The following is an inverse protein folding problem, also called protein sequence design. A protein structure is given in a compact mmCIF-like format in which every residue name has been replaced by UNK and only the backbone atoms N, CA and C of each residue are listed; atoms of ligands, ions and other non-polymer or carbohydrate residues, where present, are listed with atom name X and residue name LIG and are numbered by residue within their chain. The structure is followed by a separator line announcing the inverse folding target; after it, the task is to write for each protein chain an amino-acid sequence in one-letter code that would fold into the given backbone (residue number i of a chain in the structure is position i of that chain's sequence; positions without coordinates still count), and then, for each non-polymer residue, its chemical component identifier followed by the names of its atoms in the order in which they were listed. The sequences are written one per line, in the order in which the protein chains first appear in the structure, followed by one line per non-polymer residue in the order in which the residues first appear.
data_IF_438515257490
#
_entry.id   IF_438515257490
#
_cell.length_a   1.000
_cell.length_b   1.000
_cell.length_c   1.000
_cell.angle_alpha   90.00
_cell.angle_beta   90.00
_cell.angle_gamma   90.00
#
_symmetry.space_group_name_H-M   'P 1'
#
loop_
_entity.id
_entity.type
_entity.pdbx_description
1 polymer ?
#
# COMPACT_ATOMS: atom_id res chain seq x y z
N UNK A 1 -4.54 21.31 20.74
CA UNK A 1 -3.84 22.32 21.08
C UNK A 1 -4.05 23.35 19.42
N UNK A 2 -4.46 24.62 20.00
CA UNK A 2 -5.06 25.53 19.02
C UNK A 2 -3.86 25.73 17.94
N UNK A 3 -4.69 25.78 16.74
CA UNK A 3 -4.11 26.12 15.53
C UNK A 3 -3.63 27.43 15.81
N UNK A 4 -2.29 28.04 15.34
CA UNK A 4 -1.78 29.26 15.64
C UNK A 4 -2.78 30.57 14.18
N UNK A 5 -2.91 31.58 14.79
CA UNK A 5 -3.68 32.89 13.95
C UNK A 5 -3.20 32.87 12.69
N UNK A 6 -2.11 32.16 12.13
CA UNK A 6 -1.53 32.22 11.13
C UNK A 6 -1.74 32.22 9.59
N UNK A 7 -2.80 30.73 10.35
CA UNK A 7 -3.48 29.54 9.02
C UNK A 7 -5.34 30.72 8.65
N UNK A 8 -5.32 31.98 9.44
CA UNK A 8 -6.60 32.59 9.21
C UNK A 8 -6.53 33.68 8.24
N UNK A 9 -4.81 34.41 8.18
CA UNK A 9 -4.58 35.17 6.71
C UNK A 9 -4.66 34.41 5.29
N UNK A 10 -4.70 32.79 5.21
CA UNK A 10 -4.29 32.74 4.15
C UNK A 10 -5.86 32.70 3.32
N UNK A 11 -6.84 33.00 4.26
CA UNK A 11 -8.29 32.79 4.05
C UNK A 11 -8.48 33.92 2.80
N UNK A 12 -7.77 35.22 2.67
CA UNK A 12 -8.63 36.23 2.00
C UNK A 12 -8.05 36.69 1.10
N UNK A 13 -7.38 35.68 0.05
CA UNK A 13 -6.71 36.10 -1.48
C UNK A 13 -7.44 35.21 -2.56
N UNK A 14 -7.76 34.02 -2.63
CA UNK A 14 -8.24 33.27 -3.45
C UNK A 14 -8.94 33.59 -4.05
N UNK A 15 -9.18 34.83 -5.15
CA UNK A 15 -9.93 35.33 -6.22
C UNK A 15 -9.11 35.88 -7.48
N UNK A 16 -8.51 35.28 -8.00
CA UNK A 16 -8.03 35.65 -9.68
C UNK A 16 -7.14 34.78 -10.22
N UNK A 17 -7.60 34.00 -11.90
CA UNK A 17 -6.53 33.11 -12.19
C UNK A 17 -5.04 33.46 -12.04
N UNK A 18 -3.73 33.08 -11.69
CA UNK A 18 -2.61 32.88 -11.87
C UNK A 18 -2.21 31.98 -11.12
N UNK A 19 -1.59 30.60 -11.81
CA UNK A 19 -1.34 29.49 -11.27
C UNK A 19 0.42 29.70 -10.52
N UNK A 20 1.40 31.13 -11.35
CA UNK A 20 2.51 30.79 -10.69
C UNK A 20 2.68 31.38 -9.79
N UNK A 21 2.12 32.74 -9.29
CA UNK A 21 2.06 33.64 -8.11
C UNK A 21 1.22 32.62 -6.95
N UNK A 22 0.51 32.08 -7.34
CA UNK A 22 -0.15 31.52 -6.27
C UNK A 22 0.59 30.76 -5.38
N UNK A 23 1.56 29.65 -6.24
CA UNK A 23 2.41 28.78 -5.61
C UNK A 23 3.71 29.71 -5.26
N UNK A 24 4.14 30.80 -5.78
CA UNK A 24 4.92 30.98 -4.67
C UNK A 24 4.89 31.82 -3.55
N UNK A 25 3.44 32.24 -3.59
CA UNK A 25 2.79 32.32 -2.12
C UNK A 25 2.71 30.89 -1.11
N UNK A 26 2.49 29.67 -1.60
CA UNK A 26 1.65 28.49 -1.02
C UNK A 26 3.28 28.34 -0.19
N UNK A 27 4.53 28.14 -0.88
CA UNK A 27 5.84 27.83 -0.99
C UNK A 27 6.33 29.16 0.20
N UNK A 28 6.30 30.30 0.25
CA UNK A 28 6.77 31.40 1.26
C UNK A 28 5.62 31.23 2.92
N UNK A 29 4.10 30.79 2.56
CA UNK A 29 3.73 30.52 3.61
C UNK A 29 4.35 29.37 4.25
N UNK A 30 4.07 28.52 3.72
CA UNK A 30 5.39 27.04 4.14
C UNK A 30 6.48 27.22 4.78
N UNK A 31 7.00 27.80 4.42
CA UNK A 31 8.26 28.24 4.85
C UNK A 31 8.01 29.31 6.07
N UNK A 32 7.06 30.13 5.89
CA UNK A 32 6.83 30.75 7.08
C UNK A 32 6.67 30.52 8.41
N UNK A 33 5.85 29.61 8.31
CA UNK A 33 5.70 28.59 9.34
C UNK A 33 6.54 27.86 10.48
N UNK A 34 7.57 27.44 10.20
CA UNK A 34 8.66 26.77 10.37
C UNK A 34 8.33 25.31 10.09
N UNK A 35 7.85 24.90 9.12
CA UNK A 35 7.72 23.38 8.54
C UNK A 35 8.57 23.43 7.55
N UNK A 36 9.72 21.90 8.08
CA UNK A 36 10.40 21.90 7.27
C UNK A 36 10.04 21.09 5.83
N UNK A 37 9.59 21.51 5.46
CA UNK A 37 8.68 21.08 3.94
C UNK A 37 9.78 21.64 2.67
N UNK A 38 10.38 20.51 1.67
CA UNK A 38 10.79 20.77 0.95
C UNK A 38 10.19 20.22 -0.20
N UNK A 39 10.01 21.24 -1.31
CA UNK A 39 8.93 21.49 -2.38
C UNK A 39 9.91 20.86 -3.59
N UNK A 40 9.50 19.52 -3.80
CA UNK A 40 10.13 19.54 -5.42
C UNK A 40 8.95 20.29 -6.40
N UNK A 41 9.54 20.51 -8.25
CA UNK A 41 8.83 20.20 -8.64
C UNK A 41 9.06 19.29 -10.30
N UNK A 42 8.50 18.53 -10.35
CA UNK A 42 8.56 17.69 -12.01
C UNK A 42 8.54 19.00 -12.88
N UNK A 43 9.66 19.36 -14.00
CA UNK A 43 9.22 19.91 -15.22
C UNK A 43 8.72 18.34 -16.18
N UNK A 44 8.17 18.96 -16.53
CA UNK A 44 7.84 18.32 -18.19
C UNK A 44 9.30 17.87 -18.93
N UNK A 45 9.99 16.54 -19.29
CA UNK A 45 10.91 16.09 -19.54
C UNK A 45 11.73 17.27 -20.13
N UNK A 46 13.16 17.53 -20.17
CA UNK A 46 14.19 18.28 -20.57
C UNK A 46 14.28 19.47 -20.00
N UNK A 47 15.51 19.20 -19.38
CA UNK A 47 16.34 20.45 -18.67
C UNK A 47 17.67 19.54 -18.32
N UNK A 48 19.25 18.84 -18.62
CA UNK A 48 20.58 18.46 -18.27
C UNK A 48 21.10 19.53 -17.51
N UNK A 49 20.56 20.42 -17.57
CA UNK A 49 21.25 21.81 -17.19
C UNK A 49 21.38 22.37 -15.38
N UNK A 50 20.32 21.28 -15.02
CA UNK A 50 20.69 22.47 -13.52
C UNK A 50 21.82 21.76 -12.36
N UNK A 51 21.61 23.06 -11.75
CA UNK A 51 23.34 22.57 -10.69
C UNK A 51 22.89 21.62 -10.13
N UNK A 52 23.93 20.13 -10.29
CA UNK A 52 23.70 19.28 -9.06
C UNK A 52 24.33 20.24 -7.25
N UNK A 53 23.46 21.04 -6.75
CA UNK A 53 23.95 21.72 -5.58
C UNK A 53 24.13 20.25 -4.49
N UNK A 54 25.06 20.36 -3.97
CA UNK A 54 25.93 19.26 -3.36
C UNK A 54 24.92 18.93 -2.01
N UNK A 55 23.57 18.71 -2.03
CA UNK A 55 22.70 18.69 -0.28
C UNK A 55 23.44 17.16 -0.17
N UNK A 56 24.23 17.24 0.79
CA UNK A 56 24.38 15.92 1.59
C UNK A 56 22.92 15.21 1.56
N UNK A 57 23.09 14.31 0.44
CA UNK A 57 22.38 13.07 0.32
C UNK A 57 22.53 12.33 1.89
N UNK A 58 21.28 12.61 2.75
CA UNK A 58 20.95 11.85 4.29
C UNK A 58 20.52 10.20 3.67
N UNK A 59 21.65 9.43 3.74
CA UNK A 59 20.94 8.63 2.55
C UNK A 59 19.70 7.88 3.62
N UNK A 60 19.28 8.15 5.16
CA UNK A 60 17.98 7.59 5.41
C UNK A 60 16.98 8.74 5.34
N UNK A 61 16.73 10.13 4.72
CA UNK A 61 15.99 10.69 4.46
C UNK A 61 15.41 10.68 2.83
N UNK A 62 13.79 10.93 2.70
CA UNK A 62 13.57 11.07 1.35
C UNK A 62 13.70 11.78 0.68
N UNK A 63 14.31 11.52 -0.29
CA UNK A 63 14.72 11.96 -2.12
C UNK A 63 13.79 12.39 -2.66
N UNK A 64 13.49 14.10 -2.76
CA UNK A 64 12.46 14.06 -4.09
C UNK A 64 12.78 14.04 -5.01
N UNK A 65 14.20 14.20 -5.64
CA UNK A 65 15.08 15.04 -6.48
C UNK A 65 14.73 13.30 -7.24
N UNK A 66 15.35 11.96 -6.17
CA UNK A 66 15.53 10.96 -6.80
C UNK A 66 13.73 9.83 -7.20
N UNK A 67 13.08 10.36 -6.58
CA UNK A 67 11.85 10.17 -7.01
C UNK A 67 11.53 10.62 -7.73
N UNK A 68 11.61 11.81 -8.35
CA UNK A 68 11.47 12.72 -9.54
C UNK A 68 11.68 12.15 -10.98
N UNK A 69 12.98 11.51 -10.57
CA UNK A 69 13.85 10.93 -11.62
C UNK A 69 13.13 9.69 -12.41
N UNK A 70 12.47 8.83 -11.45
CA UNK A 70 10.94 7.43 -11.82
C UNK A 70 10.75 8.35 -12.03
N UNK A 71 9.81 9.20 -11.88
CA UNK A 71 8.25 9.82 -12.50
C UNK A 71 7.98 10.02 -13.92
N UNK A 72 6.95 9.19 -14.38
CA UNK A 72 6.45 8.97 -15.96
C UNK A 72 5.07 9.91 -15.85
N UNK A 73 4.13 10.23 -14.78
CA UNK A 73 2.80 10.44 -14.64
C UNK A 73 2.66 12.01 -15.63
N UNK A 74 2.12 12.35 -15.36
CA UNK A 74 1.51 13.58 -16.27
C UNK A 74 0.97 15.08 -15.40
N UNK A 75 0.57 14.30 -14.42
CA UNK A 75 0.26 15.23 -13.21
C UNK A 75 0.30 15.01 -12.01
N UNK A 76 0.10 13.58 -11.51
CA UNK A 76 0.36 13.12 -10.30
C UNK A 76 1.35 13.18 -9.82
N UNK A 77 1.80 13.75 -8.83
CA UNK A 77 3.52 13.49 -8.55
C UNK A 77 4.35 14.96 -8.97
N UNK A 78 3.90 15.76 -9.84
CA UNK A 78 4.71 16.53 -10.23
C UNK A 78 4.96 17.94 -9.09
N UNK A 79 3.86 17.82 -8.11
CA UNK A 79 4.34 18.79 -7.00
C UNK A 79 4.20 17.93 -5.68
N UNK A 80 5.61 17.60 -5.48
CA UNK A 80 6.51 16.60 -4.20
C UNK A 80 6.39 17.80 -2.75
N UNK A 81 5.73 17.52 -1.97
CA UNK A 81 6.27 18.05 -0.24
C UNK A 81 6.85 16.81 -0.24
N UNK A 82 7.87 17.04 0.43
CA UNK A 82 8.63 16.15 1.24
C UNK A 82 8.97 16.69 2.93
N UNK A 83 8.76 15.84 4.14
CA UNK A 83 9.72 16.31 5.31
C UNK A 83 9.78 15.51 6.38
N UNK A 84 11.29 15.53 6.83
CA UNK A 84 11.49 14.59 7.57
C UNK A 84 10.84 13.94 8.86
N UNK A 85 9.84 14.75 9.43
CA UNK A 85 8.56 14.91 10.55
C UNK A 85 7.22 15.14 10.12
N UNK A 86 6.32 14.80 10.81
CA UNK A 86 4.95 15.41 10.67
C UNK A 86 3.50 14.64 11.50
N UNK A 87 2.72 15.53 11.85
CA UNK A 87 1.40 14.43 12.72
C UNK A 87 1.20 13.48 11.66
N UNK A 88 0.39 14.09 10.68
CA UNK A 88 -0.21 12.92 9.63
C UNK A 88 -0.25 13.53 8.22
N UNK A 89 0.08 13.04 6.91
CA UNK A 89 0.35 13.30 5.81
C UNK A 89 -0.98 13.48 5.02
N UNK A 90 -1.59 12.28 5.93
CA UNK A 90 -3.11 12.51 5.60
C UNK A 90 -4.39 13.78 6.09
N UNK A 91 -4.03 14.05 7.52
CA UNK A 91 -4.74 15.21 8.00
C UNK A 91 -4.24 16.38 7.09
N UNK A 92 -2.55 16.58 6.88
CA UNK A 92 -2.22 17.70 6.01
C UNK A 92 -2.80 18.18 4.55
N UNK A 93 -3.15 16.86 4.07
CA UNK A 93 -3.40 16.96 2.52
C UNK A 93 -5.38 17.50 2.72
N UNK A 94 -5.96 16.83 3.96
CA UNK A 94 -7.21 16.74 4.35
C UNK A 94 -7.45 18.29 4.37
N UNK A 95 -6.90 18.88 4.85
CA UNK A 95 -7.10 20.40 5.92
C UNK A 95 -6.74 21.40 4.84
N UNK A 96 -5.63 20.59 3.88
CA UNK A 96 -5.33 22.06 2.52
C UNK A 96 -6.54 21.66 1.27
N UNK A 97 -6.90 20.73 1.50
CA UNK A 97 -7.66 20.16 0.28
C UNK A 97 -8.46 21.23 -0.97
N UNK A 98 -8.81 22.45 -0.43
CA UNK A 98 -9.32 23.19 -0.67
C UNK A 98 -7.95 24.26 -1.99
N UNK A 99 -6.91 24.25 -0.83
CA UNK A 99 -5.83 24.99 -1.37
C UNK A 99 -4.69 24.50 -2.68
N UNK A 100 -4.75 22.76 -2.21
CA UNK A 100 -4.04 22.15 -3.54
C UNK A 100 -4.86 21.82 -4.35
N UNK A 101 -3.70 21.41 -5.31
CA UNK A 101 -4.91 21.46 -6.51
C UNK A 101 -4.24 19.68 -7.03
N UNK A 102 -5.56 19.05 -8.07
CA UNK A 102 -4.83 17.47 -7.74
C UNK A 102 -3.95 17.48 -8.32
N UNK A 103 -3.48 16.04 -8.30
CA UNK A 103 -2.17 15.42 -8.18
C UNK A 103 -1.05 16.27 -7.38
N UNK A 104 -1.26 17.03 -6.01
CA UNK A 104 -0.11 17.06 -5.49
C UNK A 104 -0.38 15.76 -4.29
N UNK A 105 1.24 15.47 -4.00
CA UNK A 105 1.44 14.36 -2.75
C UNK A 105 2.27 14.56 -1.63
N UNK A 106 2.31 14.09 -0.87
CA UNK A 106 2.99 14.78 0.28
C UNK A 106 3.52 13.56 0.97
N UNK A 107 4.85 13.64 1.20
CA UNK A 107 5.84 12.00 1.55
C UNK A 107 6.66 13.06 3.18
N UNK A 108 6.39 11.92 3.87
CA UNK A 108 7.54 12.32 5.06
C UNK A 108 7.80 11.12 5.51
N UNK A 109 9.40 11.45 6.41
CA UNK A 109 10.08 10.08 6.74
C UNK A 109 9.14 9.70 8.03
N UNK A 110 8.75 10.42 8.74
CA UNK A 110 8.01 9.98 10.41
C UNK A 110 6.65 10.90 10.58
N UNK A 111 5.74 9.81 11.24
CA UNK A 111 4.62 10.59 11.73
C UNK A 111 4.11 10.38 12.94
N UNK A 112 4.13 11.38 13.46
CA UNK A 112 3.73 11.37 15.22
C UNK A 112 2.51 10.71 15.52
N UNK A 113 1.20 11.43 14.39
CA UNK A 113 0.04 10.47 14.51
C UNK A 113 -0.54 10.06 13.36
N UNK A 114 -0.04 9.20 12.83
CA UNK A 114 -0.48 8.27 11.04
C UNK A 114 -1.87 7.86 11.72
N UNK A 115 -2.44 7.93 10.78
CA UNK A 115 -3.73 7.62 10.39
C UNK A 115 -3.86 5.97 10.09
N UNK A 116 -4.57 5.09 10.42
CA UNK A 116 -5.37 4.27 10.02
C UNK A 116 -6.98 4.43 9.98
N UNK A 117 -7.92 3.22 9.45
CA UNK A 117 -9.01 3.27 9.18
C UNK A 117 -9.73 2.96 10.50
N UNK A 118 -11.28 3.46 11.03
CA UNK A 118 -11.98 2.83 12.14
C UNK A 118 -11.10 3.58 13.34
N UNK A 119 -10.57 4.80 13.26
CA UNK A 119 -10.01 5.76 14.42
C UNK A 119 -8.30 5.01 14.90
N UNK A 120 -8.23 3.89 14.40
CA UNK A 120 -6.69 3.00 13.86
C UNK A 120 -5.63 3.66 13.78
N UNK A 121 -4.12 3.92 14.67
CA UNK A 121 -3.36 4.68 14.40
C UNK A 121 -2.06 3.75 13.36
N UNK A 122 -1.50 4.40 12.58
CA UNK A 122 -0.43 3.78 11.50
C UNK A 122 0.87 3.99 12.14
N UNK A 123 1.81 3.02 12.73
CA UNK A 123 2.99 3.88 13.13
C UNK A 123 3.79 3.31 12.08
N UNK A 124 5.47 4.52 12.16
CA UNK A 124 6.19 5.11 10.90
C UNK A 124 7.40 4.53 11.06
N UNK A 125 7.91 3.30 11.71
CA UNK A 125 9.59 3.19 11.66
C UNK A 125 10.16 3.22 10.75
N UNK A 126 11.27 3.75 10.83
CA UNK A 126 12.41 3.94 9.90
C UNK A 126 12.15 3.12 8.59
N UNK A 127 12.19 3.22 7.97
CA UNK A 127 12.25 2.27 6.46
C UNK A 127 10.72 2.52 6.19
N UNK A 128 9.55 2.83 6.75
CA UNK A 128 8.66 2.80 5.87
C UNK A 128 8.14 3.84 5.08
N UNK A 129 7.32 3.96 4.02
CA UNK A 129 6.62 4.88 3.16
C UNK A 129 5.63 5.40 3.63
N UNK A 130 5.70 6.55 3.57
CA UNK A 130 4.42 7.43 4.22
C UNK A 130 4.02 8.42 3.50
N UNK A 131 2.90 8.66 2.19
CA UNK A 131 2.40 9.50 1.42
C UNK A 131 1.23 9.67 1.58
N UNK A 132 0.38 10.76 1.11
CA UNK A 132 -0.62 10.91 0.42
C UNK A 132 -0.49 11.94 -0.12
N UNK A 133 -1.89 11.09 -1.40
CA UNK A 133 -1.82 12.06 -2.78
C UNK A 133 -3.33 13.09 -2.82
N UNK A 134 -3.86 13.61 -3.28
CA UNK A 134 -4.85 14.23 -3.89
C UNK A 134 -5.16 14.17 -5.31
N UNK A 135 -6.84 13.48 -5.39
CA UNK A 135 -7.00 13.79 -6.84
C UNK A 135 -8.53 14.29 -6.81
N UNK A 136 -8.60 14.74 -8.11
CA UNK A 136 -9.85 14.86 -8.20
C UNK A 136 -10.30 13.90 -9.47
N UNK A 137 -11.36 13.43 -9.22
CA UNK A 137 -12.01 12.67 -10.19
C UNK A 137 -13.34 12.61 -10.49
N UNK A 138 -13.81 12.65 -11.58
CA UNK A 138 -15.20 13.14 -12.35
C UNK A 138 -15.63 11.91 -12.71
N UNK A 139 -16.38 11.28 -11.78
CA UNK A 139 -16.86 9.80 -11.53
C UNK A 139 -18.16 9.77 -11.50
N UNK A 140 -19.64 9.28 -11.86
CA UNK A 140 -20.57 8.74 -11.23
C UNK A 140 -20.64 8.27 -9.61
N UNK A 141 -20.84 8.64 -8.34
CA UNK A 141 -21.17 8.72 -7.42
C UNK A 141 -21.30 7.13 -7.23
N UNK A 142 -22.29 6.45 -8.15
CA UNK A 142 -22.07 5.12 -7.84
C UNK A 142 -20.43 4.05 -8.04
N UNK A 143 -19.62 4.69 -8.51
CA UNK A 143 -18.47 4.06 -8.96
C UNK A 143 -17.27 4.74 -7.47
N UNK A 144 -17.69 5.42 -6.51
CA UNK A 144 -16.99 6.38 -5.38
C UNK A 144 -16.63 4.74 -4.23
N UNK A 145 -17.44 3.73 -4.62
CA UNK A 145 -16.72 2.55 -3.21
C UNK A 145 -15.89 1.74 -3.97
N UNK A 146 -15.30 1.92 -5.42
CA UNK A 146 -14.37 1.05 -6.29
C UNK A 146 -13.03 1.49 -5.93
N UNK A 147 -12.99 3.48 -5.67
CA UNK A 147 -12.05 3.95 -5.72
C UNK A 147 -11.23 3.10 -4.74
N UNK A 148 -11.49 3.13 -3.57
CA UNK A 148 -10.04 1.92 -2.55
C UNK A 148 -9.29 0.46 -3.63
N UNK A 149 -10.36 -0.13 -4.90
CA UNK A 149 -10.05 -0.96 -5.24
C UNK A 149 -8.60 -0.82 -6.35
N UNK A 150 -9.25 0.87 -6.91
CA UNK A 150 -8.06 1.27 -8.03
C UNK A 150 -7.07 1.80 -7.44
N UNK A 151 -7.07 1.92 -6.69
CA UNK A 151 -5.72 2.29 -5.42
C UNK A 151 -4.94 1.26 -5.05
N UNK A 152 -5.78 0.16 -4.57
CA UNK A 152 -5.03 -0.83 -3.81
C UNK A 152 -4.55 -1.87 -5.01
N UNK A 153 -4.71 -1.83 -6.25
CA UNK A 153 -4.54 -2.34 -7.38
C UNK A 153 -3.13 -1.62 -8.07
N UNK A 154 -3.07 -0.28 -8.07
CA UNK A 154 -2.26 0.47 -8.33
C UNK A 154 -1.20 0.37 -7.61
N UNK A 155 -1.31 -0.01 -5.97
CA UNK A 155 0.11 0.08 -5.06
C UNK A 155 0.42 -1.29 -5.68
N UNK A 156 0.09 -2.66 -5.70
CA UNK A 156 0.65 -3.99 -6.00
C UNK A 156 0.99 -3.64 -7.46
N UNK A 157 0.79 -3.29 -8.25
CA UNK A 157 1.23 -3.19 -9.65
C UNK A 157 2.76 -1.94 -9.60
N UNK A 158 2.75 -1.00 -8.93
CA UNK A 158 3.75 -0.04 -8.71
C UNK A 158 4.87 -0.96 -7.85
N UNK A 159 4.52 -1.72 -6.97
CA UNK A 159 5.41 -2.63 -6.28
C UNK A 159 6.37 -3.39 -6.95
N UNK A 160 5.09 -4.28 -8.43
CA UNK A 160 5.77 -4.73 -9.29
C UNK A 160 6.71 -4.24 -10.10
N UNK A 161 6.39 -2.68 -10.66
CA UNK A 161 7.26 -2.47 -11.41
C UNK A 161 8.33 -2.20 -10.66
N UNK A 162 8.44 -1.12 -9.25
CA UNK A 162 9.51 -1.19 -8.41
C UNK A 162 10.90 -2.79 -8.38
N UNK A 163 10.10 -3.85 -8.15
CA UNK A 163 10.45 -4.91 -8.69
C UNK A 163 11.53 -5.28 -9.57
N UNK A 164 10.55 -4.94 -10.78
CA UNK A 164 11.22 -4.94 -12.41
C UNK A 164 11.73 -4.70 -12.16
N UNK A 165 12.16 -3.25 -11.98
CA UNK A 165 13.67 -2.18 -12.09
C UNK A 165 14.86 -2.55 -11.37
N UNK A 166 14.67 -3.26 -10.02
CA UNK A 166 15.57 -3.43 -9.18
C UNK A 166 15.84 -4.78 -10.14
N UNK A 167 14.87 -6.08 -9.96
CA UNK A 167 15.52 -7.53 -10.30
C UNK A 167 14.50 -7.41 -11.88
N UNK A 168 14.97 -7.20 -13.10
CA UNK A 168 14.59 -7.58 -14.09
C UNK A 168 14.15 -9.17 -14.38
N UNK A 169 15.29 -9.68 -13.94
CA UNK A 169 14.97 -11.40 -14.33
C UNK A 169 14.26 -11.93 -13.28
N UNK A 170 13.44 -11.54 -12.23
CA UNK A 170 12.76 -12.20 -10.74
C UNK A 170 10.74 -11.82 -11.69
N UNK A 171 10.06 -13.21 -11.87
CA UNK A 171 9.05 -12.42 -12.09
C UNK A 171 8.11 -11.58 -11.41
N UNK A 172 7.55 -10.83 -11.44
CA UNK A 172 6.83 -10.07 -10.70
C UNK A 172 5.65 -10.68 -9.71
N UNK A 173 5.21 -11.46 -10.21
CA UNK A 173 4.36 -12.50 -9.33
C UNK A 173 5.27 -13.11 -8.25
N UNK A 174 6.66 -13.26 -8.23
CA UNK A 174 7.47 -13.80 -7.30
C UNK A 174 7.48 -13.12 -6.26
N UNK A 175 7.21 -12.24 -6.00
CA UNK A 175 7.31 -11.57 -4.28
C UNK A 175 5.77 -11.93 -3.54
N UNK A 176 5.06 -12.35 -3.78
CA UNK A 176 3.91 -13.07 -3.17
C UNK A 176 3.02 -11.52 -2.09
N UNK A 177 3.01 -10.60 -3.11
CA UNK A 177 2.10 -9.64 -2.66
C UNK A 177 0.45 -9.34 -3.30
N UNK A 178 -0.20 -9.16 -1.88
CA UNK A 178 -1.42 -9.24 -2.10
C UNK A 178 -2.42 -8.33 -1.27
N UNK A 179 -3.69 -8.12 -2.23
CA UNK A 179 -4.45 -7.28 -1.58
C UNK A 179 -5.50 -8.40 -0.50
N UNK A 180 -5.49 -7.92 0.95
CA UNK A 180 -6.39 -8.34 1.94
C UNK A 180 -7.26 -7.06 1.87
N UNK A 181 -8.46 -7.82 1.08
CA UNK A 181 -9.70 -6.72 1.09
C UNK A 181 -10.05 -6.19 2.59
N UNK A 182 -10.51 -4.58 2.15
CA UNK A 182 -10.36 -3.89 1.30
C UNK A 182 -9.60 -3.34 0.99
N UNK A 183 -8.20 -3.43 1.53
CA UNK A 183 -7.53 -2.11 1.80
C UNK A 183 -6.13 -1.99 1.99
N UNK A 184 -5.71 -3.25 2.71
CA UNK A 184 -4.78 -3.72 3.16
C UNK A 184 -3.66 -4.54 2.24
N UNK A 185 -2.52 -4.45 2.38
CA UNK A 185 -1.30 -5.31 1.70
C UNK A 185 -0.75 -6.28 1.83
N UNK A 186 -0.82 -7.27 1.63
CA UNK A 186 -0.42 -8.84 2.31
C UNK A 186 0.86 -9.45 1.93
N UNK A 187 1.67 -10.06 2.32
CA UNK A 187 2.50 -11.11 1.93
C UNK A 187 1.64 -12.58 1.42
N UNK A 188 1.27 -13.62 0.90
CA UNK A 188 1.43 -14.93 0.19
C UNK A 188 1.46 -15.83 1.56
N UNK A 189 2.21 -15.34 2.76
CA UNK A 189 2.60 -15.83 3.73
C UNK A 189 1.54 -15.07 4.63
N UNK A 190 1.05 -14.43 4.74
CA UNK A 190 -0.17 -13.49 5.58
C UNK A 190 -0.04 -12.36 6.39
N UNK A 191 1.43 -12.43 6.35
CA UNK A 191 2.10 -10.81 7.10
C UNK A 191 1.63 -9.37 6.49
N UNK A 192 1.16 -8.89 7.34
CA UNK A 192 0.64 -7.17 6.54
C UNK A 192 1.99 -6.60 6.42
N UNK A 193 1.95 -5.43 4.96
CA UNK A 193 3.23 -5.22 4.40
C UNK A 193 2.40 -3.23 4.37
N UNK A 194 0.97 -3.35 4.78
CA UNK A 194 0.57 -1.97 4.66
C UNK A 194 -0.62 -1.84 4.54
N UNK A 195 -1.13 -0.56 4.34
CA UNK A 195 -2.27 -0.22 4.37
C UNK A 195 -2.44 1.13 3.50
N UNK A 196 -4.37 1.28 2.94
CA UNK A 196 -4.56 2.29 2.80
C UNK A 196 -5.81 2.92 2.88
N UNK A 197 -5.74 4.19 2.74
CA UNK A 197 -6.68 4.93 3.53
C UNK A 197 -7.67 5.88 2.58
N UNK A 198 -8.66 5.94 2.58
CA UNK A 198 -9.04 6.75 1.07
C UNK A 198 -10.10 7.65 1.89
N UNK A 199 -9.88 8.91 1.63
CA UNK A 199 -10.92 10.13 1.95
C UNK A 199 -11.64 10.40 1.21
N UNK A 200 -13.10 10.40 1.07
CA UNK A 200 -13.99 11.44 -0.26
C UNK A 200 -14.70 12.37 0.43
N UNK A 201 -14.10 13.74 -0.55
CA UNK A 201 -15.07 14.43 -0.40
C UNK A 201 -16.10 14.77 -1.38
N UNK A 202 -16.96 15.56 -1.94
CA UNK A 202 -17.79 15.75 -2.94
C UNK A 202 -17.53 17.28 -3.10
N UNK A 203 -17.34 17.69 -4.08
CA UNK A 203 -17.30 19.21 -4.77
C UNK A 203 -17.32 19.72 -6.05
N UNK A 204 -17.71 20.30 -6.62
CA UNK A 204 -17.37 21.32 -8.31
C UNK A 204 -17.12 19.59 -8.67
N UNK A 205 -18.85 19.04 -8.87
CA UNK A 205 -18.98 18.04 -9.73
C UNK A 205 -17.84 16.95 -9.90
N UNK A 206 -16.97 16.83 -9.02
CA UNK A 206 -16.22 15.59 -8.72
C UNK A 206 -15.79 15.17 -7.72
N UNK A 207 -15.27 14.02 -7.44
CA UNK A 207 -14.60 13.34 -5.87
C UNK A 207 -13.24 14.02 -5.69
N UNK A 208 -13.04 14.77 -4.23
CA UNK A 208 -11.69 15.10 -3.78
C UNK A 208 -11.11 14.04 -3.43
N UNK A 209 -10.36 13.00 -3.50
CA UNK A 209 -9.96 11.88 -3.51
C UNK A 209 -8.82 12.01 -2.84
N UNK A 210 -8.37 11.92 -1.39
CA UNK A 210 -7.19 11.54 -0.22
C UNK A 210 -6.75 10.55 -0.21
N UNK A 211 -5.71 10.06 -1.09
CA UNK A 211 -5.19 8.82 -0.82
C UNK A 211 -3.81 8.48 -0.12
N UNK A 212 -3.86 7.90 1.12
CA UNK A 212 -2.85 7.44 2.10
C UNK A 212 -2.66 6.54 1.82
N UNK A 213 -1.07 6.10 1.86
CA UNK A 213 -0.76 4.93 1.18
C UNK A 213 0.73 4.87 2.15
N UNK A 214 0.62 3.97 3.73
CA UNK A 214 1.55 3.36 4.55
C UNK A 214 2.28 1.70 4.14
N UNK A 215 3.28 1.79 3.67
CA UNK A 215 4.04 0.39 3.17
C UNK A 215 5.38 0.34 3.96
N UNK A 216 5.42 -0.82 4.54
CA UNK A 216 6.20 -1.28 4.86
C UNK A 216 7.62 -1.56 4.17
N UNK A 217 8.79 -0.63 3.64
CA UNK A 217 9.71 -0.99 2.60
C UNK A 217 10.86 -1.57 2.58
N UNK A 218 11.34 -1.23 3.71
CA UNK A 218 13.08 -1.40 4.63
C UNK A 218 12.83 -1.79 5.95
N UNK A 219 11.82 -1.50 6.76
CA UNK A 219 11.36 -1.88 8.21
C UNK A 219 11.27 -3.15 8.37
N UNK A 220 11.71 -4.50 8.40
CA UNK A 220 11.74 -5.65 9.19
C UNK A 220 10.63 -5.90 10.05
N UNK A 221 10.72 -4.59 10.78
CA UNK A 221 9.53 -4.69 12.28
C UNK A 221 7.91 -3.85 11.95
N UNK A 222 7.24 -3.88 12.95
CA UNK A 222 6.49 -5.13 13.85
C UNK A 222 6.48 -6.22 12.96
N UNK A 223 6.01 -6.37 11.74
CA UNK A 223 5.33 -7.49 11.21
C UNK A 223 6.43 -8.34 10.06
N UNK A 224 7.03 -7.56 9.08
CA UNK A 224 7.71 -7.91 7.85
C UNK A 224 8.04 -6.64 6.85
N UNK A 225 8.64 -6.64 5.93
CA UNK A 225 8.42 -5.41 4.71
C UNK A 225 9.43 -6.22 3.15
N UNK A 226 8.76 -5.34 2.11
CA UNK A 226 8.88 -5.27 0.69
C UNK A 226 10.31 -5.98 0.89
N UNK A 227 11.76 -5.40 1.42
CA UNK A 227 13.23 -5.76 1.06
C UNK A 227 13.60 -7.06 1.63
N UNK A 228 12.63 -7.79 2.32
CA UNK A 228 12.54 -9.06 3.39
C UNK A 228 12.13 -10.32 2.38
N UNK A 229 11.04 -9.54 1.84
CA UNK A 229 9.90 -10.13 0.80
C UNK A 229 10.97 -10.52 -0.74
N UNK A 230 11.91 -9.65 -1.10
CA UNK A 230 12.80 -9.74 -2.37
C UNK A 230 13.80 -10.59 -1.76
N UNK A 231 14.69 -10.19 -0.71
CA UNK A 231 15.74 -11.09 -0.56
C UNK A 231 15.31 -12.53 -0.15
N UNK A 232 14.38 -12.71 0.55
CA UNK A 232 13.85 -14.11 0.37
C UNK A 232 13.67 -14.48 -0.68
N UNK A 233 12.73 -14.32 -1.95
CA UNK A 233 12.81 -14.72 -3.28
C UNK A 233 14.40 -14.65 -4.15
N UNK A 234 15.23 -13.68 -3.70
CA UNK A 234 16.33 -13.81 -4.32
C UNK A 234 16.99 -15.54 -3.49
N UNK A 235 16.98 -15.61 -2.69
CA UNK A 235 17.85 -16.74 -2.00
C UNK A 235 17.34 -17.90 -2.77
N UNK A 236 15.89 -18.10 -2.39
CA UNK A 236 14.86 -19.66 -2.70
C UNK A 236 15.65 -19.59 -4.42
N UNK A 237 15.91 -18.71 -5.53
CA UNK A 237 15.97 -18.87 -6.65
C UNK A 237 17.20 -19.31 -6.45
N UNK A 238 18.57 -18.49 -5.82
CA UNK A 238 19.93 -19.73 -5.66
C UNK A 238 20.08 -20.93 -5.57
N UNK A 239 19.26 -21.09 -4.73
CA UNK A 239 19.12 -22.57 -4.43
C UNK A 239 19.00 -22.73 -5.32
N UNK A 240 17.79 -22.68 -5.54
CA UNK A 240 17.24 -23.56 -7.24
C UNK A 240 18.18 -23.67 -8.27
N UNK A 241 18.72 -22.88 -8.31
CA UNK A 241 19.93 -23.16 -9.12
C UNK A 241 20.86 -23.96 -9.09
N UNK A 242 21.30 -24.15 -7.61
CA UNK A 242 22.83 -24.89 -7.09
C UNK A 242 21.99 -26.33 -7.24
N UNK A 243 20.71 -26.56 -6.64
CA UNK A 243 20.60 -28.06 -7.07
C UNK A 243 20.21 -28.46 -8.50
N UNK A 244 19.55 -27.72 -8.98
CA UNK A 244 20.23 -28.02 -10.58
C UNK A 244 21.49 -28.42 -11.37
N UNK A 245 22.52 -27.76 -10.19
CA UNK A 245 23.79 -27.47 -11.04
C UNK A 245 24.16 -28.90 -10.55
N UNK A 246 23.61 -29.78 -9.17
CA UNK A 246 24.61 -30.71 -8.67
C UNK A 246 23.85 -32.47 -9.24
N UNK A 247 22.57 -32.30 -10.28
CA UNK A 247 22.45 -33.38 -10.70
C UNK A 247 23.08 -33.99 -11.76
N UNK A 248 24.44 -33.77 -12.49
CA UNK A 248 24.96 -33.90 -13.61
C UNK A 248 26.57 -34.89 -13.20
N UNK A 249 26.28 -36.30 -12.12
CA UNK A 249 26.97 -36.56 -11.87
C UNK A 249 26.47 -37.92 -11.21
N UNK A 250 25.89 -38.95 -12.24
CA UNK A 250 25.85 -40.09 -11.70
C UNK A 250 26.92 -41.02 -11.57
N UNK A 251 27.35 -41.52 -10.22
CA UNK A 251 27.99 -42.86 -9.64
C UNK A 251 27.64 -43.53 -8.64
N UNK A 252 27.00 -44.71 -9.05
CA UNK A 252 26.26 -45.62 -8.59
C UNK A 252 27.76 -46.11 -7.32
N UNK A 253 27.02 -46.84 -6.15
CA UNK A 253 27.21 -47.73 -5.35
C UNK A 253 26.72 -47.89 -4.14
N UNK A 254 25.65 -49.07 -3.67
CA UNK A 254 25.90 -49.84 -2.51
C UNK A 254 25.68 -49.55 -1.34
N UNK A 255 25.04 -49.51 -0.31
CA UNK A 255 24.29 -50.09 0.91
C UNK A 255 24.84 -49.83 2.09
N UNK A 256 24.62 -49.57 2.99
CA UNK A 256 24.27 -50.24 4.39
C UNK A 256 23.39 -49.72 5.35
N UNK A 257 22.29 -50.75 6.24
CA UNK A 257 21.46 -50.24 7.46
C UNK A 257 22.94 -49.93 8.24
N UNK A 258 21.67 -49.02 9.49
CA UNK A 258 21.88 -49.10 10.87
C UNK A 258 21.12 -47.93 11.49
N UNK A 259 20.40 -48.95 12.58
CA UNK A 259 19.32 -48.31 13.43
C UNK A 259 19.81 -47.54 14.14
N UNK A 260 18.66 -46.68 15.01
CA UNK A 260 18.37 -46.27 16.26
C UNK A 260 19.26 -45.21 16.74
N UNK A 261 19.18 -43.94 17.45
CA UNK A 261 18.59 -43.61 18.84
C UNK A 261 17.89 -41.87 18.54
N UNK A 262 17.16 -41.77 19.60
CA UNK A 262 16.73 -40.34 20.01
C UNK A 262 17.62 -39.87 20.72
N UNK A 263 18.03 -38.29 20.70
CA UNK A 263 17.85 -37.49 22.20
C UNK A 263 17.99 -36.11 21.63
N UNK A 264 17.48 -35.21 22.67
CA UNK A 264 17.17 -33.66 22.22
C UNK A 264 18.68 -32.95 22.01
N UNK A 265 18.53 -31.81 21.00
CA UNK A 265 19.11 -30.36 21.85
C UNK A 265 18.61 -29.57 21.15
N UNK A 266 18.46 -28.70 21.61
CA UNK A 266 18.06 -27.33 21.60
C UNK A 266 18.54 -26.28 20.30
N UNK A 267 17.95 -25.76 19.20
CA UNK A 267 18.12 -24.65 18.26
C UNK A 267 18.40 -23.96 18.83
N UNK A 268 20.12 -23.21 18.92
CA UNK A 268 20.89 -22.19 19.28
C UNK A 268 21.19 -21.85 18.09
N UNK A 269 20.80 -20.00 18.42
CA UNK A 269 20.84 -19.31 16.82
C UNK A 269 21.82 -19.31 16.32
N UNK A 270 22.33 -19.80 15.02
CA UNK A 270 23.28 -19.40 14.53
C UNK A 270 23.60 -18.03 14.07
N UNK A 271 24.78 -17.65 14.48
CA UNK A 271 24.76 -15.77 13.95
C UNK A 271 24.85 -16.10 12.37
N UNK A 272 24.74 -14.95 11.48
CA UNK A 272 24.73 -15.26 10.03
C UNK A 272 26.19 -14.98 9.58
N UNK A 273 26.80 -15.80 9.09
CA UNK A 273 28.23 -15.45 8.29
C UNK A 273 28.62 -14.17 7.69
N UNK A 274 29.52 -13.55 7.59
CA UNK A 274 29.78 -12.55 6.64
C UNK A 274 30.69 -12.83 5.43
N UNK A 275 29.43 -13.40 4.57
CA UNK A 275 30.36 -14.14 3.22
C UNK A 275 29.68 -13.32 1.98
N UNK A 276 28.44 -12.00 2.41
CA UNK A 276 27.71 -11.41 0.95
C UNK A 276 28.38 -10.16 0.95
N UNK A 277 29.86 -10.46 0.23
CA UNK A 277 30.21 -9.07 -0.42
C UNK A 277 30.18 -9.51 -1.90
N UNK A 278 29.38 -9.01 -2.77
CA UNK A 278 29.76 -8.91 -4.11
C UNK A 278 28.24 -8.61 -4.89
N UNK A 279 27.21 -7.96 -4.88
CA UNK A 279 26.59 -7.66 -5.62
C UNK A 279 26.03 -6.17 -4.98
N UNK A 280 26.67 -5.14 -6.60
CA UNK A 280 25.81 -4.20 -5.92
C UNK A 280 24.81 -3.40 -5.79
N UNK A 281 24.21 -3.16 -4.56
CA UNK A 281 23.15 -3.27 -4.06
C UNK A 281 22.59 -2.79 -4.47
N UNK A 282 21.16 -3.70 -4.98
CA UNK A 282 19.90 -3.55 -5.58
C UNK A 282 19.25 -2.15 -4.76
N UNK A 283 19.39 -1.23 -5.16
CA UNK A 283 18.49 -0.04 -4.14
C UNK A 283 16.69 -0.35 -3.88
N UNK A 284 16.33 -0.70 -3.71
CA UNK A 284 15.02 -1.46 -3.69
C UNK A 284 14.13 -0.23 -2.94
N UNK A 285 14.21 1.09 -2.67
CA UNK A 285 13.86 2.16 -1.93
C UNK A 285 12.51 2.35 -2.10
N UNK A 286 12.64 3.95 -1.04
CA UNK A 286 10.85 4.59 -1.34
C UNK A 286 10.88 5.40 -1.78
N UNK A 287 12.09 5.87 -2.87
CA UNK A 287 11.78 7.14 -3.69
C UNK A 287 11.50 6.24 -5.06
N UNK A 288 11.83 4.98 -5.76
CA UNK A 288 11.71 4.29 -6.90
C UNK A 288 9.63 4.11 -6.42
N UNK A 289 10.00 3.24 -5.61
CA UNK A 289 8.92 3.05 -4.88
C UNK A 289 7.39 3.90 -5.27
N UNK A 290 7.56 5.02 -4.53
CA UNK A 290 6.29 6.00 -4.58
C UNK A 290 6.34 6.32 -6.01
N UNK A 291 7.56 6.79 -7.15
CA UNK A 291 7.59 6.74 -8.08
C UNK A 291 6.61 5.68 -9.02
N UNK A 292 6.72 4.73 -8.83
CA UNK A 292 6.43 3.74 -9.56
C UNK A 292 4.90 3.35 -9.04
N UNK A 293 4.17 3.42 -8.33
CA UNK A 293 2.68 3.65 -7.60
C UNK A 293 2.35 4.60 -7.89
N UNK A 294 2.97 5.63 -8.17
CA UNK A 294 2.11 6.94 -8.92
C UNK A 294 1.96 6.92 -9.80
N UNK A 295 3.00 6.09 -10.65
CA UNK A 295 2.50 5.90 -12.25
C UNK A 295 1.33 5.45 -12.29
N UNK A 296 1.53 4.46 -11.72
CA UNK A 296 0.24 3.14 -11.92
C UNK A 296 -1.13 3.82 -11.59
N UNK A 297 -0.84 4.46 -10.21
CA UNK A 297 -2.12 5.52 -10.00
C UNK A 297 -2.52 6.35 -10.91
N UNK A 298 -1.88 6.77 -11.40
CA UNK A 298 -2.68 7.84 -12.52
C UNK A 298 -3.10 7.02 -13.36
N UNK A 299 -2.49 5.82 -13.99
CA UNK A 299 -2.73 4.97 -15.30
C UNK A 299 -4.69 4.80 -14.93
N UNK A 300 -4.12 3.81 -13.58
CA UNK A 300 -5.78 3.32 -12.83
C UNK A 300 -6.49 4.48 -13.03
N UNK A 301 -6.04 5.41 -12.07
CA UNK A 301 -7.27 6.28 -12.26
C UNK A 301 -8.14 6.69 -13.95
N UNK A 302 -6.83 6.98 -14.43
CA UNK A 302 -7.68 7.65 -16.29
C UNK A 302 -8.64 6.19 -16.70
N UNK A 303 -7.62 4.96 -16.19
CA UNK A 303 -9.09 4.11 -17.06
C UNK A 303 -10.44 3.90 -16.54
N UNK A 304 -9.95 4.35 -14.59
CA UNK A 304 -11.52 4.07 -13.72
C UNK A 304 -12.57 5.58 -14.34
N UNK A 305 -11.68 6.52 -14.57
CA UNK A 305 -12.66 7.50 -15.23
C UNK A 305 -13.45 7.60 -16.32
N UNK A 306 -12.77 6.94 -17.29
CA UNK A 306 -13.15 6.54 -18.72
C UNK A 306 -14.35 5.61 -18.67
N UNK A 307 -13.93 4.37 -17.51
CA UNK A 307 -14.78 2.92 -18.27
C UNK A 307 -15.29 2.78 -16.76
N UNK A 308 -15.04 3.14 -15.64
CA UNK A 308 -15.29 2.45 -14.42
C UNK A 308 -14.36 1.39 -13.62
N UNK A 309 -15.04 0.30 -13.07
CA UNK A 309 -14.27 -0.64 -12.59
C UNK A 309 -13.99 -2.14 -13.19
N UNK A 310 -14.92 -2.07 -14.15
CA UNK A 310 -14.78 -3.27 -14.95
C UNK A 310 -13.28 -3.87 -15.49
N UNK A 311 -12.88 -2.58 -16.38
CA UNK A 311 -11.55 -2.90 -16.63
C UNK A 311 -10.42 -3.58 -15.93
N UNK A 312 -10.34 -3.33 -14.66
CA UNK A 312 -9.76 -2.62 -13.84
C UNK A 312 -9.71 -4.25 -12.52
N UNK A 313 -10.88 -4.55 -12.65
CA UNK A 313 -11.58 -6.24 -11.80
C UNK A 313 -11.06 -7.63 -12.28
N UNK A 314 -10.55 -7.82 -13.02
CA UNK A 314 -9.59 -9.22 -13.48
C UNK A 314 -8.50 -8.93 -12.65
N UNK A 315 -7.65 -7.90 -13.05
CA UNK A 315 -6.77 -7.63 -12.20
C UNK A 315 -6.49 -7.45 -10.53
N UNK A 316 -7.59 -6.96 -10.54
CA UNK A 316 -7.49 -6.85 -8.65
C UNK A 316 -8.03 -8.07 -8.41
N UNK A 317 -9.16 -8.74 -8.95
CA UNK A 317 -8.99 -10.56 -8.39
C UNK A 317 -7.93 -11.24 -8.40
N UNK A 318 -7.41 -10.96 -9.48
CA UNK A 318 -5.51 -12.01 -9.29
C UNK A 318 -5.05 -11.67 -8.82
N UNK A 319 -4.82 -10.26 -7.89
CA UNK A 319 -4.24 -9.99 -6.56
C UNK A 319 -4.57 -10.15 -5.43
N UNK A 320 -5.80 -10.32 -5.46
CA UNK A 320 -6.68 -10.13 -4.10
C UNK A 320 -5.98 -11.78 -3.10
N UNK A 321 -6.09 -11.53 -1.82
CA UNK A 321 -6.66 -13.30 -0.77
C UNK A 321 -7.39 -13.92 -1.05
N UNK A 322 -8.67 -13.75 -1.33
CA UNK A 322 -10.15 -14.32 -0.94
C UNK A 322 -10.38 -15.21 -1.68
N UNK A 323 -10.08 -15.41 -3.36
CA UNK A 323 -10.77 -16.21 -4.20
C UNK A 323 -10.94 -17.58 -3.48
N UNK A 324 -12.78 -18.31 -3.31
CA UNK A 324 -13.02 -19.48 -2.95
C UNK A 324 -12.68 -19.61 -1.35
N UNK A 325 -12.56 -18.73 -0.90
CA UNK A 325 -11.86 -18.73 1.16
C UNK A 325 -13.32 -19.17 1.76
N UNK A 326 -13.58 -19.76 2.10
CA UNK A 326 -14.59 -20.52 3.01
C UNK A 326 -14.75 -19.38 4.29
N UNK A 327 -15.93 -18.88 4.51
CA UNK A 327 -16.16 -18.53 5.92
C UNK A 327 -17.40 -18.80 6.50
N UNK A 328 -17.57 -18.11 7.85
CA UNK A 328 -18.89 -18.49 8.20
C UNK A 328 -19.65 -17.28 8.71
N UNK A 329 -20.82 -16.96 7.92
CA UNK A 329 -21.48 -15.79 8.55
C UNK A 329 -22.45 -16.04 9.81
N UNK A 330 -22.68 -14.85 10.21
CA UNK A 330 -23.94 -14.79 11.20
C UNK A 330 -24.75 -13.88 11.38
N UNK A 331 -25.43 -13.92 11.14
CA UNK A 331 -27.26 -12.74 11.15
C UNK A 331 -27.04 -12.12 12.55
N UNK A 332 -26.83 -10.80 12.66
CA UNK A 332 -26.88 -10.21 13.61
C UNK A 332 -28.80 -10.29 13.84
N UNK A 333 -29.75 -10.23 13.56
CA UNK A 333 -30.66 -10.15 14.08
C UNK A 333 -31.47 -11.05 14.63
N UNK A 334 -30.82 -12.37 14.28
CA UNK A 334 -31.45 -13.86 14.69
C UNK A 334 -30.41 -14.64 15.77
N UNK A 335 -29.44 -14.18 16.04
CA UNK A 335 -27.92 -14.85 17.14
C UNK A 335 -27.47 -13.66 17.50
N UNK A 336 -28.57 -13.36 19.31
CA UNK A 336 -27.26 -12.46 19.69
C UNK A 336 -25.91 -13.39 20.22
N UNK A 337 -25.00 -12.76 20.00
CA UNK A 337 -23.51 -13.18 20.14
C UNK A 337 -23.54 -13.68 21.38
N UNK A 338 -23.68 -15.10 21.92
CA UNK A 338 -22.73 -15.73 23.21
C UNK A 338 -21.52 -15.83 22.43
N UNK A 339 -20.79 -15.51 22.73
CA UNK A 339 -18.88 -15.73 23.49
C UNK A 339 -18.67 -16.75 24.40
N UNK A 340 -18.25 -17.69 23.61
CA UNK A 340 -17.78 -18.48 24.65
C UNK A 340 -16.29 -18.25 25.61
N UNK A 341 -16.38 -18.94 26.90
CA UNK A 341 -15.20 -18.13 27.48
C UNK A 341 -13.67 -18.12 26.20
N UNK A 342 -13.59 -18.89 25.40
CA UNK A 342 -12.41 -18.36 24.50
C UNK A 342 -12.98 -17.20 23.36
N UNK A 343 -14.13 -16.59 23.63
CA UNK A 343 -14.03 -15.35 22.47
C UNK A 343 -14.71 -16.31 21.03
N UNK A 344 -14.94 -17.61 20.55
CA UNK A 344 -15.62 -17.60 19.91
C UNK A 344 -17.49 -17.71 19.33
N UNK A 345 -17.61 -17.75 18.47
CA UNK A 345 -19.09 -17.98 18.23
C UNK A 345 -19.03 -19.57 17.79
N UNK A 346 -19.94 -20.40 18.07
CA UNK A 346 -20.22 -21.65 17.70
C UNK A 346 -20.49 -22.14 16.05
N UNK A 347 -19.64 -22.57 15.31
CA UNK A 347 -19.77 -22.97 13.78
C UNK A 347 -21.27 -23.65 13.24
N UNK A 348 -21.81 -24.24 14.35
CA UNK A 348 -23.18 -24.88 14.09
C UNK A 348 -24.24 -23.90 14.01
N UNK A 349 -24.03 -22.18 14.22
CA UNK A 349 -25.32 -21.82 14.49
C UNK A 349 -25.22 -20.91 13.28
N UNK A 350 -23.89 -20.77 12.59
CA UNK A 350 -23.67 -19.63 11.33
C UNK A 350 -24.10 -20.55 9.73
N UNK A 351 -24.20 -19.26 8.82
CA UNK A 351 -24.44 -20.24 7.24
C UNK A 351 -22.68 -19.93 6.85
N UNK A 352 -22.53 -21.33 6.22
CA UNK A 352 -21.27 -21.41 5.55
C UNK A 352 -21.24 -20.72 4.04
N UNK A 353 -20.33 -19.99 3.94
CA UNK A 353 -20.56 -19.24 2.48
C UNK A 353 -18.92 -19.37 1.97
N UNK A 354 -18.73 -18.95 0.66
CA UNK A 354 -17.94 -19.25 -0.11
C UNK A 354 -17.74 -18.01 -1.14
N UNK A 355 -16.01 -17.57 -0.87
CA UNK A 355 -16.03 -15.90 -1.38
C UNK A 355 -16.03 -16.24 -2.92
N UNK A 356 -17.13 -15.66 -3.75
CA UNK A 356 -17.16 -15.50 -4.86
C UNK A 356 -16.34 -14.67 -5.82
N UNK A 357 -16.18 -13.80 -5.31
CA UNK A 357 -15.48 -12.01 -5.71
C UNK A 357 -16.26 -10.68 -5.48
N UNK A 358 -16.79 -9.78 -5.93
CA UNK A 358 -17.42 -8.65 -6.01
C UNK A 358 -18.59 -8.80 -6.12
N UNK A 359 -19.83 -8.36 -5.82
CA UNK A 359 -20.91 -7.65 -6.37
C UNK A 359 -20.94 -6.75 -7.32
N UNK A 360 -22.06 -6.19 -8.12
CA UNK A 360 -22.21 -4.73 -8.81
C UNK A 360 -22.01 -3.27 -8.01
N UNK A 361 -22.29 -3.47 -6.59
CA UNK A 361 -22.44 -2.64 -5.66
C UNK A 361 -20.91 -2.48 -5.04
N UNK A 362 -20.01 -3.64 -5.65
CA UNK A 362 -18.43 -3.61 -5.06
C UNK A 362 -18.37 -4.49 -3.33
N UNK A 363 -19.25 -4.49 -3.46
CA UNK A 363 -18.76 -5.76 -1.71
C UNK A 363 -18.98 -7.01 -2.25
N UNK A 364 -17.96 -7.60 -0.84
CA UNK A 364 -17.80 -9.07 -1.06
C UNK A 364 -19.21 -9.90 -2.13
N UNK A 365 -19.01 -10.37 -2.47
CA UNK A 365 -19.68 -11.84 -2.92
C UNK A 365 -19.74 -13.15 -2.45
N UNK A 366 -20.53 -13.77 -2.00
CA UNK A 366 -20.82 -15.14 -1.36
C UNK A 366 -21.54 -15.55 -1.95
N UNK A 367 -21.26 -17.09 -1.95
CA UNK A 367 -22.33 -18.37 -2.20
C UNK A 367 -22.55 -19.08 -1.08
N UNK A 368 -23.41 -19.60 -0.65
CA UNK A 368 -23.77 -20.43 0.09
C UNK A 368 -23.80 -21.90 -0.32
N UNK A 369 -23.82 -22.65 -0.14
CA UNK A 369 -23.85 -24.48 -0.37
C UNK A 369 -25.35 -24.78 -1.04
N UNK A 370 -26.27 -24.01 -1.54
CA UNK A 370 -27.72 -24.12 -2.60
C UNK A 370 -27.08 -23.23 -3.56
N UNK A 371 -25.97 -22.33 -3.28
CA UNK A 371 -26.15 -21.61 -4.99
C UNK A 371 -26.78 -19.83 -4.52
N UNK A 372 -27.18 -19.92 -3.01
CA UNK A 372 -27.84 -18.72 -3.40
C UNK A 372 -26.81 -17.20 -2.96
N UNK A 373 -26.97 -16.34 -3.39
CA UNK A 373 -25.90 -15.29 -3.57
C UNK A 373 -26.30 -14.35 -2.39
N UNK A 374 -25.39 -13.65 -1.38
CA UNK A 374 -25.06 -13.09 -0.34
C UNK A 374 -23.87 -12.01 -0.47
N UNK A 375 -24.41 -10.37 -0.22
CA UNK A 375 -23.43 -9.58 -0.20
C UNK A 375 -23.06 -9.21 1.35
N UNK A 376 -21.72 -9.03 1.64
CA UNK A 376 -20.85 -9.40 2.48
C UNK A 376 -20.53 -7.74 2.73
N UNK A 377 -20.61 -6.91 3.87
CA UNK A 377 -19.72 -5.76 4.11
C UNK A 377 -19.02 -5.74 5.22
N UNK A 378 -18.11 -4.74 4.86
CA UNK A 378 -16.94 -4.69 5.80
C UNK A 378 -17.60 -4.33 7.42
N UNK A 379 -16.99 -4.95 8.20
CA UNK A 379 -17.56 -4.83 9.78
C UNK A 379 -16.73 -3.06 10.53
N UNK A 380 -15.86 -2.71 9.76
CA UNK A 380 -15.59 -1.17 10.18
C UNK A 380 -14.27 -1.39 10.86
N UNK A 381 -14.19 -2.56 11.65
CA UNK A 381 -12.57 -2.57 12.45
C UNK A 381 -11.79 -3.94 12.29
N UNK A 382 -12.23 -5.41 12.23
CA UNK A 382 -11.84 -6.45 12.23
C UNK A 382 -12.59 -7.43 11.04
N UNK A 383 -11.91 -7.51 9.94
CA UNK A 383 -12.09 -7.90 9.04
C UNK A 383 -10.96 -9.13 9.32
N UNK A 384 -10.43 -9.71 10.56
CA UNK A 384 -9.85 -10.73 10.94
C UNK A 384 -10.38 -11.89 10.15
N UNK A 385 -10.35 -11.98 8.44
CA UNK A 385 -10.65 -13.13 7.96
C UNK A 385 -10.18 -15.13 8.29
N UNK A 386 -9.74 -14.37 9.48
CA UNK A 386 -9.37 -15.83 10.35
C UNK A 386 -10.46 -15.77 11.86
N UNK A 387 -10.89 -14.56 11.85
CA UNK A 387 -12.24 -15.09 13.06
C UNK A 387 -13.44 -14.42 12.88
N UNK A 388 -14.42 -15.61 11.80
CA UNK A 388 -16.32 -15.33 12.24
C UNK A 388 -16.29 -13.97 13.27
N UNK A 389 -16.83 -13.00 11.70
CA UNK A 389 -17.72 -12.24 11.95
C UNK A 389 -17.85 -11.33 10.40
N UNK A 390 -19.27 -11.84 9.71
CA UNK A 390 -19.42 -10.53 8.33
C UNK A 390 -20.82 -10.49 8.17
N UNK A 391 -21.12 -9.21 8.32
CA UNK A 391 -22.31 -8.50 8.38
C UNK A 391 -23.10 -8.76 6.88
N UNK A 392 -24.25 -9.72 6.99
CA UNK A 392 -25.21 -9.73 5.64
C UNK A 392 -26.11 -8.33 5.87
N UNK A 393 -25.87 -7.81 4.30
CA UNK A 393 -26.69 -6.55 4.12
C UNK A 393 -28.21 -7.05 3.70
N UNK A 394 -29.45 -7.14 4.58
CA UNK A 394 -30.92 -7.51 4.23
C UNK A 394 -31.04 -6.77 3.08
N UNK A 395 -30.91 -6.59 1.37
CA UNK A 395 -31.84 -5.69 0.83
C UNK A 395 -33.21 -5.86 0.92
#
# INVERSE_FOLDING_TARGET
MSFSSSLVNIVAFFQSNHASSHFNQIKQDLVMEGANINIHEGRACCDPALPQHGQHDDKDCFSGHRCMSHLKSTSLGHLLLVTPEITSTQDFIRQNSSRLGSGVVMVADKQSSGKGRGGNSWTSPKGCLMMSAISRLAIPGAWAPFINYVVSLAVVQGVEDAVKVVEPRLPTSSLGIRIKWPNDIYSTAGLKLGGILIHTTWSSDSFNVVTGIGLNVTNGQPTTCLMELLESCLINREKDYAVVGTTGSTSSSSGQYVQDAADGAAAAAASPRDDVKGSALLRFDRELLTACILNQLERCFMTFEAKGFEPLKEAYLSAWLHSEQQIVAYDPDTIAPVKSSSGLLSPDLGVQLTIKGLSQSGFLLAEDMYGCQHELTPDGNSLDMMRNLIKRKIT
#
